data_IF_253203607116
#
_entry.id   IF_253203607116
#
_cell.length_a   1.000
_cell.length_b   1.000
_cell.length_c   1.000
_cell.angle_alpha   90.00
_cell.angle_beta   90.00
_cell.angle_gamma   90.00
#
_symmetry.space_group_name_H-M   'P 1'
#
loop_
_entity.id
_entity.type
_entity.pdbx_description
1 polymer ?
#
# COMPACT_ATOMS: atom_id res chain seq x y z
N UNK A 1 -29.62 28.44 -7.72
CA UNK A 1 -28.91 27.20 -8.16
C UNK A 1 -27.69 26.24 -8.04
N UNK A 2 -26.52 27.57 -8.36
CA UNK A 2 -24.98 27.58 -8.42
C UNK A 2 -24.37 26.68 -7.33
N UNK A 3 -24.62 27.31 -6.36
CA UNK A 3 -23.94 27.11 -5.09
C UNK A 3 -23.77 25.63 -4.39
N UNK A 4 -25.04 25.14 -4.81
CA UNK A 4 -25.49 23.71 -4.12
C UNK A 4 -24.92 22.82 -5.32
N UNK A 5 -24.40 23.28 -6.53
CA UNK A 5 -23.68 22.54 -7.45
C UNK A 5 -22.54 22.25 -7.55
N UNK A 6 -21.97 23.30 -6.55
CA UNK A 6 -20.56 23.20 -5.98
C UNK A 6 -19.87 22.94 -4.75
N UNK A 7 -21.05 22.68 -3.92
CA UNK A 7 -20.98 21.53 -2.81
C UNK A 7 -21.14 20.36 -2.96
N UNK A 8 -21.88 20.19 -3.91
CA UNK A 8 -21.55 18.45 -3.93
C UNK A 8 -21.02 17.78 -4.90
N UNK A 9 -19.96 18.52 -5.91
CA UNK A 9 -19.15 18.67 -6.25
C UNK A 9 -17.82 18.19 -5.55
N UNK A 10 -17.76 18.98 -4.59
CA UNK A 10 -16.82 19.55 -3.49
C UNK A 10 -16.59 17.82 -2.49
N UNK A 11 -17.99 17.83 -1.85
CA UNK A 11 -18.29 16.21 -1.23
C UNK A 11 -17.75 15.22 -1.68
N UNK A 12 -17.75 15.47 -3.19
CA UNK A 12 -17.78 13.91 -4.36
C UNK A 12 -16.36 13.48 -3.95
N UNK A 13 -15.26 14.82 -4.65
CA UNK A 13 -13.89 14.97 -4.40
C UNK A 13 -13.32 14.45 -3.35
N UNK A 14 -13.95 14.76 -1.99
CA UNK A 14 -13.60 14.64 -0.76
C UNK A 14 -13.93 12.88 -0.31
N UNK A 15 -15.29 12.22 -0.56
CA UNK A 15 -15.21 10.71 -0.38
C UNK A 15 -14.05 10.01 -1.13
N UNK A 16 -13.93 10.44 -2.50
CA UNK A 16 -13.51 9.51 -3.45
C UNK A 16 -11.69 10.16 -2.73
N UNK A 17 -11.13 10.96 -2.59
CA UNK A 17 -10.00 11.11 -1.70
C UNK A 17 -9.99 10.30 -0.55
N UNK A 18 -11.06 10.26 0.41
CA UNK A 18 -10.66 8.89 1.11
C UNK A 18 -11.21 8.12 1.60
N UNK A 19 -11.74 7.39 0.41
CA UNK A 19 -11.89 5.78 0.20
C UNK A 19 -10.29 5.55 -0.86
N UNK A 20 -9.39 6.44 -1.48
CA UNK A 20 -8.39 6.32 -2.02
C UNK A 20 -7.47 5.90 -0.93
N UNK A 21 -7.59 6.88 0.13
CA UNK A 21 -6.40 6.72 1.68
C UNK A 21 -6.91 5.57 1.91
N UNK A 22 -8.05 5.52 2.34
CA UNK A 22 -8.29 4.26 3.18
C UNK A 22 -7.87 2.75 2.23
N UNK A 23 -8.64 2.90 0.78
CA UNK A 23 -7.76 1.79 0.44
C UNK A 23 -6.41 1.19 0.41
N UNK A 24 -6.11 2.49 -0.09
CA UNK A 24 -4.11 2.26 0.44
C UNK A 24 -3.65 1.89 1.26
N UNK A 25 -4.33 2.24 2.58
CA UNK A 25 -3.60 1.96 3.69
C UNK A 25 -4.08 0.46 3.97
N UNK A 26 -5.47 -0.26 3.81
CA UNK A 26 -5.66 -1.76 3.80
C UNK A 26 -4.44 -2.50 2.96
N UNK A 27 -4.49 -1.54 1.54
CA UNK A 27 -3.02 -2.59 0.71
C UNK A 27 -1.73 -2.75 1.74
N UNK A 28 -1.52 -1.36 1.87
CA UNK A 28 -0.45 -1.47 2.67
C UNK A 28 -0.36 -2.51 3.46
N UNK A 29 -1.47 -2.37 4.54
CA UNK A 29 -1.49 -3.50 5.44
C UNK A 29 -1.17 -4.87 5.06
N UNK A 30 -1.89 -5.46 4.25
CA UNK A 30 -1.72 -6.64 3.43
C UNK A 30 -0.72 -6.57 3.00
N UNK A 31 -0.16 -5.49 2.07
CA UNK A 31 1.77 -6.45 1.70
C UNK A 31 2.61 -6.36 3.11
N UNK A 32 2.07 -5.69 4.07
CA UNK A 32 3.00 -5.88 5.78
C UNK A 32 2.70 -7.44 5.86
N UNK A 33 1.76 -7.69 5.70
CA UNK A 33 1.40 -9.20 6.39
C UNK A 33 2.28 -9.95 5.63
N UNK A 34 2.16 -10.05 4.39
CA UNK A 34 3.14 -10.89 3.16
C UNK A 34 4.70 -10.31 3.87
N UNK A 35 5.02 -9.36 3.87
CA UNK A 35 6.37 -9.46 3.97
C UNK A 35 6.75 -9.96 5.66
N UNK A 36 6.03 -9.72 6.92
CA UNK A 36 6.01 -10.26 7.84
C UNK A 36 6.23 -11.71 7.81
N UNK A 37 4.88 -12.21 7.01
CA UNK A 37 5.02 -14.27 6.76
C UNK A 37 6.51 -14.73 6.24
N UNK A 38 6.92 -13.64 5.11
CA UNK A 38 7.95 -14.15 4.06
C UNK A 38 9.21 -13.35 5.20
N UNK A 39 9.56 -13.04 5.94
CA UNK A 39 10.59 -12.84 7.02
C UNK A 39 10.79 -13.98 8.07
N UNK A 40 9.51 -14.42 8.64
CA UNK A 40 9.13 -15.79 8.99
C UNK A 40 9.40 -16.98 8.81
N UNK A 41 9.36 -17.33 6.90
CA UNK A 41 9.20 -17.94 6.51
C UNK A 41 11.25 -18.43 5.92
N UNK A 42 11.64 -17.36 5.69
CA UNK A 42 13.20 -17.27 5.60
C UNK A 42 13.83 -18.07 6.64
N UNK A 43 13.25 -17.47 7.88
CA UNK A 43 13.96 -17.79 8.89
C UNK A 43 13.58 -19.50 9.10
N UNK A 44 12.54 -19.51 9.40
CA UNK A 44 12.29 -21.46 9.50
C UNK A 44 12.95 -21.98 7.97
N UNK A 45 13.19 -21.59 7.04
CA UNK A 45 13.94 -22.41 6.23
C UNK A 45 15.70 -22.48 5.95
N UNK A 46 15.83 -20.81 6.44
CA UNK A 46 17.14 -20.44 6.40
C UNK A 46 18.15 -21.16 7.83
N UNK A 47 17.17 -21.44 9.08
CA UNK A 47 17.40 -21.15 10.56
C UNK A 47 18.81 -19.95 10.88
N UNK A 48 18.45 -18.56 10.38
CA UNK A 48 18.99 -17.50 10.63
C UNK A 48 18.36 -16.38 11.13
N UNK A 49 18.66 -15.91 11.78
CA UNK A 49 17.70 -14.68 12.30
C UNK A 49 17.66 -13.45 11.36
N UNK A 50 16.51 -13.22 10.95
CA UNK A 50 15.89 -12.33 10.06
C UNK A 50 15.45 -11.02 11.15
N UNK A 51 16.35 -10.02 10.65
CA UNK A 51 16.12 -8.25 11.24
C UNK A 51 15.52 -7.44 10.20
N UNK A 52 13.97 -7.05 9.80
CA UNK A 52 13.24 -5.79 9.55
C UNK A 52 13.75 -4.44 9.97
N UNK A 53 14.54 -3.87 10.19
CA UNK A 53 14.66 -2.67 11.23
C UNK A 53 13.55 -1.94 11.26
N UNK A 54 13.09 -1.43 12.94
CA UNK A 54 11.90 -1.07 13.20
C UNK A 54 10.74 -1.79 12.64
N UNK A 55 10.64 -2.96 11.89
CA UNK A 55 9.28 -3.80 12.19
C UNK A 55 9.41 -4.96 12.38
N UNK A 56 10.47 -5.64 12.76
CA UNK A 56 10.44 -7.39 13.32
C UNK A 56 11.77 -8.11 13.27
N UNK A 57 12.23 -8.11 14.29
CA UNK A 57 12.72 -9.25 14.31
C UNK A 57 12.62 -10.66 14.37
N UNK A 58 13.35 -11.43 14.01
CA UNK A 58 12.64 -13.33 14.03
C UNK A 58 13.61 -14.04 14.15
N UNK A 59 13.75 -14.87 15.14
CA UNK A 59 14.76 -15.70 14.88
C UNK A 59 14.56 -17.55 15.15
N UNK A 60 15.46 -18.38 14.89
CA UNK A 60 15.42 -20.32 15.06
C UNK A 60 15.28 -20.22 16.64
N UNK A 61 13.81 -21.04 17.05
CA UNK A 61 14.26 -21.37 18.07
C UNK A 61 13.60 -22.77 18.48
N UNK A 62 12.90 -23.21 19.97
CA UNK A 62 12.51 -24.54 19.86
C UNK A 62 11.86 -24.18 21.04
N UNK A 63 10.20 -25.03 20.26
CA UNK A 63 8.92 -24.82 21.21
C UNK A 63 8.17 -26.35 21.45
N UNK A 64 8.14 -26.72 22.42
CA UNK A 64 7.47 -28.13 22.59
C UNK A 64 8.44 -28.89 22.39
N UNK A 65 9.90 -29.26 21.88
CA UNK A 65 10.96 -29.86 21.34
C UNK A 65 10.61 -29.84 19.90
N UNK A 66 9.78 -29.09 19.30
CA UNK A 66 9.87 -29.00 17.93
C UNK A 66 10.48 -27.57 17.28
N UNK A 67 11.13 -27.31 16.39
CA UNK A 67 11.58 -26.12 15.84
C UNK A 67 10.56 -25.10 15.46
N UNK A 68 10.95 -24.15 16.11
CA UNK A 68 9.98 -22.78 15.82
C UNK A 68 10.67 -21.84 15.67
N UNK A 69 10.12 -20.88 15.28
CA UNK A 69 10.63 -19.19 14.92
C UNK A 69 9.88 -18.42 16.22
N UNK A 70 11.28 -17.66 17.03
CA UNK A 70 9.99 -16.52 18.01
C UNK A 70 10.52 -15.34 17.37
N UNK A 71 9.77 -14.67 17.35
CA UNK A 71 9.23 -13.21 16.62
C UNK A 71 9.25 -12.32 17.57
N UNK A 72 9.73 -10.71 17.31
CA UNK A 72 9.53 -10.05 17.88
C UNK A 72 8.80 -8.61 17.02
N UNK A 73 7.66 -7.99 16.81
CA UNK A 73 7.49 -6.73 16.49
C UNK A 73 7.03 -6.08 16.69
N UNK A 74 7.64 -5.01 15.56
CA UNK A 74 7.13 -3.39 16.36
C UNK A 74 6.34 -2.72 15.66
N UNK A 75 5.42 -2.84 16.78
CA UNK A 75 3.89 -2.41 16.28
C UNK A 75 4.24 -1.16 15.85
N UNK A 76 4.85 0.31 16.36
CA UNK A 76 4.69 1.34 15.76
C UNK A 76 5.26 1.30 14.63
N UNK A 77 6.38 0.55 14.53
CA UNK A 77 7.50 0.98 12.74
C UNK A 77 6.80 -0.02 12.27
N UNK A 78 5.91 -0.90 12.46
CA UNK A 78 5.28 -1.38 11.14
C UNK A 78 3.75 -0.86 10.97
N UNK A 79 3.22 -0.22 11.75
CA UNK A 79 2.54 0.92 11.36
C UNK A 79 2.98 1.88 10.71
N UNK A 80 4.31 3.02 10.90
CA UNK A 80 4.40 3.43 9.57
C UNK A 80 5.16 2.89 8.48
N UNK A 81 5.74 1.25 8.46
CA UNK A 81 5.70 0.78 7.58
C UNK A 81 4.24 0.85 6.40
N UNK A 82 3.54 0.36 6.71
CA UNK A 82 1.80 -0.04 6.51
C UNK A 82 1.46 1.79 5.42
N UNK A 83 1.57 2.91 6.57
CA UNK A 83 1.33 4.23 5.70
C UNK A 83 2.64 4.67 4.97
N UNK A 84 3.64 4.38 4.90
CA UNK A 84 4.41 4.17 3.72
C UNK A 84 4.62 3.66 2.71
N UNK A 85 4.10 2.57 2.66
CA UNK A 85 3.45 1.61 1.70
C UNK A 85 2.29 2.49 1.06
N UNK A 86 1.15 2.64 1.73
CA UNK A 86 0.08 3.24 1.45
C UNK A 86 0.65 4.61 0.73
N UNK A 87 0.97 5.18 1.10
CA UNK A 87 1.27 6.82 0.79
C UNK A 87 2.45 6.64 -0.63
N UNK A 88 3.06 5.68 -0.72
CA UNK A 88 3.36 4.58 -2.41
C UNK A 88 2.31 4.36 -3.21
N UNK A 89 1.44 3.59 -2.94
CA UNK A 89 0.47 3.11 -3.35
C UNK A 89 -0.30 4.65 -3.71
N UNK A 90 -0.68 5.35 -2.89
CA UNK A 90 -1.75 6.67 -3.28
C UNK A 90 -0.47 7.47 -4.70
N UNK A 91 0.28 7.31 -4.16
CA UNK A 91 1.58 8.30 -5.58
C UNK A 91 1.31 7.74 -7.08
N UNK A 92 1.66 6.36 -6.64
CA UNK A 92 1.70 5.77 -8.41
C UNK A 92 -0.17 6.00 -8.78
N UNK A 93 -0.99 5.08 -7.90
CA UNK A 93 -2.33 5.41 -8.46
C UNK A 93 -2.77 7.21 -9.36
N UNK A 94 -2.13 8.14 -8.76
CA UNK A 94 -2.08 9.42 -9.06
C UNK A 94 -1.45 9.59 -10.46
N UNK A 95 -0.29 9.53 -10.16
CA UNK A 95 0.66 9.38 -11.69
C UNK A 95 -0.42 8.45 -12.51
N UNK A 96 -0.59 7.91 -12.10
CA UNK A 96 -1.60 6.73 -13.13
C UNK A 96 -2.41 7.17 -14.30
N UNK A 97 -2.98 7.89 -12.94
CA UNK A 97 -4.19 8.59 -13.42
C UNK A 97 -4.16 9.91 -14.39
N UNK A 98 -2.62 10.15 -14.39
CA UNK A 98 -2.84 11.26 -15.04
C UNK A 98 -2.42 11.04 -16.44
N UNK A 99 -1.26 9.89 -16.24
CA UNK A 99 -1.17 9.24 -17.92
C UNK A 99 -1.95 8.76 -18.57
N UNK A 100 -3.30 8.25 -18.14
CA UNK A 100 -3.90 7.76 -18.86
C UNK A 100 -4.92 8.75 -19.50
N UNK A 101 -5.20 9.86 -18.71
CA UNK A 101 -5.71 10.98 -18.92
C UNK A 101 -5.35 11.65 -20.35
N UNK A 102 -4.06 11.72 -20.12
CA UNK A 102 -3.01 12.16 -21.22
C UNK A 102 -3.31 11.37 -23.03
N UNK A 103 -3.39 10.05 -22.70
CA UNK A 103 -3.63 9.60 -23.51
C UNK A 103 -4.67 9.54 -24.39
N UNK A 104 -5.62 10.05 -23.48
CA UNK A 104 -7.17 10.06 -23.79
C UNK A 104 -6.99 11.55 -24.83
N UNK A 105 -6.72 12.42 -23.72
CA UNK A 105 -7.18 13.43 -25.18
C UNK A 105 -5.93 13.75 -26.37
N UNK A 106 -4.78 12.79 -25.97
CA UNK A 106 -4.37 12.52 -27.27
C UNK A 106 -4.87 11.63 -28.39
N UNK A 107 -5.79 10.94 -28.10
CA UNK A 107 -6.48 9.94 -28.97
C UNK A 107 -7.42 11.07 -29.68
N UNK A 108 -8.25 11.76 -28.75
CA UNK A 108 -9.60 12.58 -29.20
C UNK A 108 -9.08 13.14 -30.05
N UNK A 109 -8.22 14.39 -30.15
CA UNK A 109 -7.21 15.14 -31.13
C UNK A 109 -6.79 14.59 -32.22
N UNK A 110 -6.23 13.55 -32.17
CA UNK A 110 -6.00 12.43 -33.25
C UNK A 110 -7.14 12.32 -34.33
N UNK A 111 -8.35 12.07 -33.86
CA UNK A 111 -9.49 11.65 -34.08
C UNK A 111 -10.18 12.92 -35.14
N UNK A 112 -10.18 13.98 -34.42
CA UNK A 112 -11.07 15.22 -34.89
C UNK A 112 -9.87 15.89 -36.34
N UNK A 113 -8.81 15.56 -36.17
CA UNK A 113 -7.84 15.94 -37.80
C UNK A 113 -8.38 15.08 -38.52
N UNK A 114 -9.01 14.27 -38.44
CA UNK A 114 -9.23 13.11 -39.63
C UNK A 114 -9.79 13.19 -40.23
N UNK A 115 -11.15 13.86 -40.17
CA UNK A 115 -12.44 14.49 -40.20
C UNK A 115 -12.85 15.80 -41.16
#
# INVERSE_FOLDING_TARGET
MTFVSNSVRGVAAALRGLFTVVGAALAGAAVMVVVLLGAVAVTLTTGTAVHLPGVLQTWPGTENGAPAVLFEPDGVGTGAAVLLVALVLVLASSLWSRRSRARTSASARAGASST
#
